data_IF_141538552546
#
_entry.id   IF_141538552546
#
_cell.length_a   1.000
_cell.length_b   1.000
_cell.length_c   1.000
_cell.angle_alpha   90.00
_cell.angle_beta   90.00
_cell.angle_gamma   90.00
#
_symmetry.space_group_name_H-M   'P 1'
#
loop_
_entity.id
_entity.type
_entity.pdbx_description
1 polymer ?
#
# COMPACT_ATOMS: atom_id res chain seq x y z
N UNK A 1 -27.94 -1.47 -18.29
CA UNK A 1 -26.96 -1.58 -19.39
C UNK A 1 -25.73 -1.94 -18.75
N UNK A 2 -24.81 -2.51 -19.86
CA UNK A 2 -23.65 -2.62 -19.60
C UNK A 2 -22.91 -1.47 -19.95
N UNK A 3 -22.23 -0.62 -18.69
CA UNK A 3 -21.63 0.85 -18.91
C UNK A 3 -20.03 0.39 -20.18
N UNK A 4 -19.94 1.23 -21.15
CA UNK A 4 -18.97 1.10 -21.85
C UNK A 4 -17.75 1.43 -21.23
N UNK A 5 -16.60 0.96 -21.58
CA UNK A 5 -15.08 1.16 -21.09
C UNK A 5 -14.39 1.78 -22.50
N UNK A 6 -13.35 2.31 -22.43
CA UNK A 6 -13.33 3.00 -23.98
C UNK A 6 -11.41 3.59 -23.73
N UNK A 7 -10.87 2.43 -24.20
CA UNK A 7 -9.31 2.73 -24.19
C UNK A 7 -9.07 4.41 -24.56
N UNK A 8 -8.04 5.20 -23.93
CA UNK A 8 -7.82 6.55 -24.06
C UNK A 8 -6.24 6.35 -24.40
N UNK A 9 -5.54 5.93 -23.20
CA UNK A 9 -3.34 6.33 -23.74
C UNK A 9 -3.08 4.93 -23.06
N UNK A 10 -1.76 5.03 -23.67
CA UNK A 10 -0.91 3.84 -23.29
C UNK A 10 0.21 4.82 -22.24
N UNK A 11 0.18 4.69 -20.92
CA UNK A 11 1.17 5.21 -20.10
C UNK A 11 2.38 4.65 -20.23
N UNK A 12 3.85 4.54 -21.23
CA UNK A 12 5.33 3.56 -20.57
C UNK A 12 5.22 3.80 -19.36
N UNK A 13 6.00 2.56 -19.13
CA UNK A 13 6.35 2.23 -17.54
C UNK A 13 7.75 3.21 -17.49
N UNK A 14 8.39 4.10 -18.56
CA UNK A 14 9.12 5.33 -18.25
C UNK A 14 8.12 6.71 -17.61
N UNK A 15 7.22 6.90 -18.56
CA UNK A 15 6.61 8.07 -18.49
C UNK A 15 5.94 7.29 -16.85
N UNK A 16 5.52 6.30 -16.40
CA UNK A 16 4.43 6.19 -15.31
C UNK A 16 5.69 6.47 -14.21
N UNK A 17 7.01 5.51 -14.19
CA UNK A 17 7.72 6.35 -12.99
C UNK A 17 8.05 7.68 -12.60
N UNK A 18 8.41 8.47 -13.96
CA UNK A 18 8.28 9.63 -13.65
C UNK A 18 6.85 10.46 -13.17
N UNK A 19 5.28 10.23 -13.45
CA UNK A 19 4.41 9.97 -12.15
C UNK A 19 4.45 9.68 -11.11
N UNK A 20 4.76 8.16 -10.46
CA UNK A 20 5.13 7.99 -9.44
C UNK A 20 6.35 8.85 -8.31
N UNK A 21 7.57 8.76 -9.24
CA UNK A 21 8.35 9.53 -8.48
C UNK A 21 7.81 11.20 -7.93
N UNK A 22 6.76 11.69 -8.69
CA UNK A 22 5.77 13.18 -8.31
C UNK A 22 5.09 13.02 -7.29
N UNK A 23 4.43 11.58 -7.08
CA UNK A 23 3.63 11.61 -5.94
C UNK A 23 3.63 12.41 -4.78
N UNK A 24 3.14 12.87 -4.34
CA UNK A 24 3.45 13.84 -3.11
C UNK A 24 2.51 12.70 -1.54
N UNK A 25 2.71 12.76 -0.47
CA UNK A 25 2.32 12.40 0.94
C UNK A 25 0.93 13.42 0.57
N UNK A 26 0.10 13.51 1.03
CA UNK A 26 -1.01 14.49 1.78
C UNK A 26 -0.30 15.26 2.87
N UNK A 27 -0.01 14.33 4.01
CA UNK A 27 0.23 15.55 5.08
C UNK A 27 1.57 14.88 5.87
N UNK A 28 2.45 14.52 4.68
CA UNK A 28 4.11 14.40 5.37
C UNK A 28 4.78 15.91 4.74
N UNK A 29 5.61 16.41 5.96
CA UNK A 29 5.90 17.68 5.07
C UNK A 29 7.39 17.77 5.36
N UNK A 30 8.45 18.69 5.09
CA UNK A 30 9.59 18.92 5.52
C UNK A 30 9.14 20.24 6.52
N UNK A 31 10.60 20.79 6.86
CA UNK A 31 10.43 21.80 8.45
C UNK A 31 10.34 23.32 7.26
N UNK A 32 10.30 23.29 6.35
CA UNK A 32 9.64 24.24 5.42
C UNK A 32 7.96 23.91 4.96
N UNK A 33 7.57 23.06 5.93
CA UNK A 33 5.77 23.05 5.41
C UNK A 33 5.85 22.49 4.00
N UNK A 34 6.85 21.83 3.00
CA UNK A 34 6.87 21.53 1.34
C UNK A 34 6.31 20.27 1.53
N UNK A 35 4.97 19.65 0.96
CA UNK A 35 4.83 18.50 0.38
C UNK A 35 6.22 17.35 0.78
N UNK A 36 6.00 16.18 0.72
CA UNK A 36 7.62 15.31 0.96
C UNK A 36 6.74 14.32 -0.54
N UNK A 37 7.80 13.80 -1.04
CA UNK A 37 7.48 13.10 -2.36
C UNK A 37 8.10 11.57 -2.28
N UNK A 38 7.53 10.79 -1.64
CA UNK A 38 7.72 8.90 -1.49
C UNK A 38 9.44 8.44 -2.34
N UNK A 39 8.49 8.61 -3.27
CA UNK A 39 9.09 8.03 -4.60
C UNK A 39 10.22 8.75 -5.51
N UNK A 40 10.68 10.16 -5.03
CA UNK A 40 11.53 10.82 -5.42
C UNK A 40 13.08 10.05 -6.19
N UNK A 41 13.44 9.24 -5.16
CA UNK A 41 14.75 8.60 -4.89
C UNK A 41 14.75 7.15 -5.47
N UNK A 42 13.12 6.55 -5.28
CA UNK A 42 12.96 5.11 -5.26
C UNK A 42 13.20 4.82 -6.82
N UNK A 43 13.67 3.44 -6.98
CA UNK A 43 14.09 2.57 -7.63
C UNK A 43 12.79 1.80 -8.05
N UNK A 44 12.31 1.64 -9.64
CA UNK A 44 11.32 0.77 -9.79
C UNK A 44 11.86 -0.70 -10.61
N UNK A 45 11.49 -1.43 -10.77
CA UNK A 45 11.00 -2.71 -11.49
C UNK A 45 10.05 -3.69 -11.81
N UNK A 46 9.66 -3.94 -12.89
CA UNK A 46 8.21 -4.80 -13.23
C UNK A 46 9.14 -6.26 -12.66
N UNK A 47 8.46 -6.80 -11.72
CA UNK A 47 8.74 -8.02 -11.46
C UNK A 47 7.30 -8.74 -11.17
N UNK A 48 7.03 -10.35 -10.86
CA UNK A 48 5.96 -11.28 -10.50
C UNK A 48 5.94 -11.69 -9.11
N UNK A 49 4.61 -11.65 -9.35
CA UNK A 49 3.78 -12.45 -8.25
C UNK A 49 3.26 -13.15 -8.26
N UNK A 50 3.68 -14.95 -8.26
CA UNK A 50 2.95 -16.36 -7.92
C UNK A 50 2.05 -16.33 -6.80
N UNK A 51 1.22 -16.95 -7.38
CA UNK A 51 0.22 -17.74 -6.43
C UNK A 51 0.69 -18.44 -5.49
N UNK A 52 -0.47 -18.81 -4.62
CA UNK A 52 0.03 -19.73 -3.27
C UNK A 52 0.39 -21.08 -3.67
N UNK A 53 1.11 -21.77 -3.58
CA UNK A 53 1.59 -23.17 -3.99
C UNK A 53 0.28 -24.07 -3.41
N UNK A 54 0.22 -24.01 -1.97
CA UNK A 54 -0.96 -24.39 -1.59
C UNK A 54 -1.75 -23.49 -0.13
N UNK A 55 -2.72 -24.06 0.34
CA UNK A 55 -3.41 -23.75 0.97
C UNK A 55 -2.83 -23.42 2.80
N UNK A 56 -2.63 -21.97 3.02
CA UNK A 56 -1.80 -21.57 4.16
C UNK A 56 -0.60 -20.90 3.83
N UNK A 57 -0.12 -21.42 2.69
CA UNK A 57 0.99 -20.64 2.15
C UNK A 57 0.89 -19.05 1.76
N UNK A 58 1.96 -18.37 1.51
CA UNK A 58 1.35 -16.99 1.37
C UNK A 58 1.93 -17.01 0.23
N UNK A 59 1.48 -16.12 -1.08
CA UNK A 59 2.01 -15.82 -1.82
C UNK A 59 3.57 -15.11 -2.54
N UNK A 60 4.16 -15.18 -3.38
CA UNK A 60 5.61 -14.78 -3.55
C UNK A 60 6.00 -14.53 -4.33
N UNK A 61 6.63 -13.13 -4.37
CA UNK A 61 7.06 -12.38 -5.22
C UNK A 61 8.68 -12.50 -5.69
N UNK A 62 9.04 -12.85 -7.13
CA UNK A 62 9.83 -13.63 -7.45
C UNK A 62 10.72 -12.24 -8.31
N UNK A 63 12.05 -11.97 -7.32
CA UNK A 63 13.06 -11.15 -7.95
C UNK A 63 14.55 -11.70 -8.26
N UNK A 64 14.88 -11.75 -9.58
CA UNK A 64 16.06 -12.31 -9.89
C UNK A 64 15.59 -14.17 -9.89
N UNK A 65 15.12 -14.23 -9.69
CA UNK A 65 14.77 -15.75 -9.91
C UNK A 65 14.53 -16.77 -8.38
N UNK A 66 14.57 -15.57 -6.85
CA UNK A 66 14.60 -15.68 -5.79
C UNK A 66 13.08 -15.09 -5.19
N UNK A 67 12.45 -16.18 -4.83
CA UNK A 67 10.96 -16.10 -4.18
C UNK A 67 10.88 -15.86 -2.85
N UNK A 68 10.24 -14.29 -2.45
CA UNK A 68 9.97 -13.65 -0.91
C UNK A 68 9.25 -13.89 -0.87
N UNK A 69 8.78 -14.39 0.62
CA UNK A 69 7.08 -13.59 0.95
C UNK A 69 6.29 -12.50 0.31
N UNK A 70 5.78 -12.60 0.08
CA UNK A 70 4.64 -10.89 -0.02
C UNK A 70 3.66 -10.77 1.59
N UNK A 71 3.57 -10.24 1.66
CA UNK A 71 2.59 -9.42 3.08
C UNK A 71 0.95 -8.58 2.04
N UNK A 72 0.00 -8.76 2.58
CA UNK A 72 -0.85 -7.73 2.33
C UNK A 72 -1.31 -6.98 3.21
N UNK A 73 -1.82 -5.81 3.75
CA UNK A 73 -2.04 -5.06 4.54
C UNK A 73 -3.97 -4.89 4.46
N UNK A 74 -4.55 -6.16 3.36
CA UNK A 74 -6.29 -5.70 2.92
C UNK A 74 -6.36 -7.10 3.31
N UNK A 75 -7.60 -7.76 3.58
CA UNK A 75 -8.02 -9.36 3.99
C UNK A 75 -9.20 -9.44 3.28
N UNK A 76 -9.74 -8.59 2.16
CA UNK A 76 -10.91 -9.14 1.27
C UNK A 76 -10.99 -8.08 0.26
N UNK A 77 -11.15 -8.94 -1.25
CA UNK A 77 -11.86 -8.22 -2.34
C UNK A 77 -13.67 -8.01 -1.69
N UNK A 78 -14.18 -7.27 -1.76
CA UNK A 78 -15.22 -6.87 -1.43
C UNK A 78 -16.13 -7.62 -3.15
N UNK A 79 -17.23 -7.67 -2.86
CA UNK A 79 -17.77 -8.48 -4.16
C UNK A 79 -18.35 -7.68 -5.21
N UNK A 80 -18.73 -6.15 -4.98
CA UNK A 80 -18.35 -4.98 -5.96
C UNK A 80 -16.71 -4.78 -6.80
N UNK A 81 -15.94 -4.75 -5.81
CA UNK A 81 -14.75 -4.38 -6.54
C UNK A 81 -14.02 -5.80 -6.99
N UNK A 82 -14.85 -6.97 -6.69
CA UNK A 82 -14.19 -8.44 -7.95
C UNK A 82 -15.12 -8.01 -9.34
N UNK A 83 -16.61 -7.60 -9.06
CA UNK A 83 -17.20 -7.46 -10.41
C UNK A 83 -16.73 -6.22 -11.31
N UNK A 84 -16.30 -4.94 -10.66
CA UNK A 84 -15.32 -3.64 -11.23
C UNK A 84 -14.41 -4.46 -11.73
N UNK A 85 -13.07 -5.50 -11.26
CA UNK A 85 -12.11 -5.80 -11.63
C UNK A 85 -12.40 -6.80 -12.62
N UNK A 86 -12.98 -8.00 -12.77
CA UNK A 86 -13.62 -8.51 -14.20
C UNK A 86 -14.11 -7.80 -15.10
N UNK A 87 -14.86 -6.49 -14.83
CA UNK A 87 -15.64 -5.75 -15.80
C UNK A 87 -14.01 -4.94 -16.59
N UNK A 88 -13.30 -4.77 -16.09
CA UNK A 88 -12.07 -3.77 -16.26
C UNK A 88 -10.95 -5.24 -17.20
N UNK A 89 -10.62 -6.33 -16.88
CA UNK A 89 -10.26 -7.44 -17.18
C UNK A 89 -10.81 -7.90 -18.57
N UNK A 90 -12.31 -7.59 -18.83
CA UNK A 90 -12.95 -8.24 -19.70
C UNK A 90 -12.71 -7.03 -20.91
N UNK A 91 -12.67 -5.91 -20.53
CA UNK A 91 -12.60 -4.20 -21.15
C UNK A 91 -11.17 -5.03 -21.77
N UNK A 92 -9.71 -5.27 -20.76
CA UNK A 92 -8.43 -5.34 -21.27
C UNK A 92 -7.81 -6.28 -22.49
N UNK A 93 -8.97 -7.38 -22.26
CA UNK A 93 -8.62 -8.68 -22.85
C UNK A 93 -9.52 -8.10 -24.51
N UNK A 94 -10.34 -7.22 -24.60
CA UNK A 94 -10.41 -6.75 -25.97
C UNK A 94 -9.75 -6.35 -26.85
N UNK A 95 -8.83 -5.13 -26.01
CA UNK A 95 -7.46 -4.49 -26.88
C UNK A 95 -6.85 -5.20 -26.28
N UNK A 96 -6.65 -6.69 -26.37
CA UNK A 96 -5.28 -7.75 -26.54
C UNK A 96 -4.91 -7.61 -25.15
N UNK A 97 -5.10 -7.05 -23.63
CA UNK A 97 -4.19 -6.65 -22.73
C UNK A 97 -4.75 -7.81 -21.43
N UNK A 98 -4.15 -7.92 -20.43
CA UNK A 98 -4.78 -8.62 -19.38
C UNK A 98 -4.49 -7.77 -17.82
N UNK A 99 -4.94 -8.05 -16.96
CA UNK A 99 -4.73 -7.55 -15.74
C UNK A 99 -3.78 -7.88 -15.06
N UNK A 100 -3.37 -9.20 -14.98
CA UNK A 100 -2.03 -10.23 -14.98
C UNK A 100 -1.34 -9.68 -15.85
N UNK A 101 -1.41 -9.40 -16.61
CA UNK A 101 -0.29 -9.17 -17.63
C UNK A 101 0.19 -7.95 -17.70
N UNK A 102 -0.24 -6.49 -17.27
CA UNK A 102 0.16 -4.97 -17.98
C UNK A 102 1.88 -4.94 -16.96
N UNK A 103 2.44 -4.49 -17.58
CA UNK A 103 4.12 -3.79 -17.51
C UNK A 103 4.12 -2.11 -17.90
N UNK A 104 3.18 -1.67 -17.79
CA UNK A 104 2.46 0.16 -17.66
C UNK A 104 1.22 0.24 -17.60
N UNK A 105 0.91 1.72 -17.43
CA UNK A 105 -0.14 2.20 -17.19
C UNK A 105 -1.26 2.27 -18.53
N UNK A 106 -2.69 1.73 -18.09
CA UNK A 106 -3.61 2.08 -19.25
C UNK A 106 -4.82 2.94 -18.64
N UNK A 107 -4.46 4.27 -19.46
CA UNK A 107 -5.90 5.06 -19.00
C UNK A 107 -6.83 5.05 -19.72
N UNK A 108 -7.92 4.61 -19.22
CA UNK A 108 -9.18 4.75 -19.77
C UNK A 108 -10.66 5.02 -19.49
N UNK A 109 -11.25 4.98 -19.98
CA UNK A 109 -12.58 6.06 -19.62
C UNK A 109 -13.76 5.14 -19.68
N UNK A 110 -14.56 5.31 -18.29
CA UNK A 110 -15.69 4.74 -17.78
C UNK A 110 -16.97 5.18 -18.43
N UNK A 111 -17.53 5.32 -18.87
CA UNK A 111 -19.47 6.12 -19.05
C UNK A 111 -19.90 6.24 -18.01
N UNK A 112 -20.20 7.22 -17.36
CA UNK A 112 -20.88 7.66 -16.05
C UNK A 112 -19.97 7.85 -15.08
N UNK A 113 -18.66 7.17 -15.18
CA UNK A 113 -17.70 7.42 -14.05
C UNK A 113 -16.64 8.29 -14.30
N UNK A 114 -16.02 8.19 -15.51
CA UNK A 114 -14.65 9.46 -15.69
C UNK A 114 -13.68 8.83 -16.16
N UNK A 115 -12.76 9.05 -15.86
CA UNK A 115 -11.22 8.62 -16.28
C UNK A 115 -10.19 8.35 -15.71
N UNK A 116 -9.69 6.63 -15.64
CA UNK A 116 -8.67 6.14 -14.68
C UNK A 116 -7.68 5.60 -15.02
N UNK A 117 -7.14 5.70 -14.61
CA UNK A 117 -5.53 4.90 -14.96
C UNK A 117 -5.34 3.58 -14.29
N UNK A 118 -5.32 2.59 -15.33
CA UNK A 118 -4.86 1.38 -14.19
C UNK A 118 -3.21 1.03 -14.52
N UNK A 119 -2.73 1.62 -13.80
CA UNK A 119 -1.16 0.67 -13.45
C UNK A 119 -1.13 -0.73 -13.33
N UNK A 120 -0.05 -1.25 -13.57
CA UNK A 120 0.30 -3.43 -12.34
C UNK A 120 0.45 -2.44 -10.73
N UNK A 121 0.06 -3.54 -10.12
CA UNK A 121 -0.18 -3.16 -9.14
C UNK A 121 1.63 -2.60 -7.99
N UNK A 122 1.40 -2.26 -6.89
CA UNK A 122 2.71 -1.49 -6.44
C UNK A 122 2.91 -2.33 -5.23
N UNK A 123 4.06 -2.75 -5.22
CA UNK A 123 4.95 -3.62 -4.00
C UNK A 123 6.06 -2.50 -3.46
N UNK A 124 6.38 -2.11 -2.30
CA UNK A 124 6.79 -1.72 -2.07
C UNK A 124 7.74 -2.60 -0.96
N UNK A 125 9.48 -2.43 -1.58
CA UNK A 125 10.41 -2.97 -0.72
C UNK A 125 10.87 -2.60 1.24
N UNK A 126 10.27 -3.01 1.70
CA UNK A 126 10.79 -2.16 2.81
C UNK A 126 12.09 -2.99 3.91
N UNK A 127 12.94 -2.09 4.82
CA UNK A 127 13.77 -2.99 5.27
C UNK A 127 14.06 -2.47 6.77
N UNK A 128 13.64 -2.98 7.80
CA UNK A 128 13.59 -2.69 9.46
C UNK A 128 14.70 -3.13 10.46
N UNK A 129 15.13 -2.35 11.10
CA UNK A 129 15.83 -3.34 11.88
C UNK A 129 15.41 -3.61 13.22
N UNK A 130 15.45 -5.29 13.34
CA UNK A 130 15.24 -5.87 14.55
C UNK A 130 16.45 -6.25 15.18
N UNK A 131 15.61 -6.30 16.72
CA UNK A 131 16.16 -6.49 18.14
C UNK A 131 15.46 -7.17 19.21
N UNK A 132 16.18 -8.69 18.54
CA UNK A 132 15.69 -9.93 19.73
C UNK A 132 14.53 -10.58 18.90
N UNK A 133 14.26 -10.20 17.21
CA UNK A 133 13.01 -10.74 17.05
C UNK A 133 12.03 -9.56 16.43
N UNK A 134 12.05 -8.27 17.28
CA UNK A 134 10.72 -7.43 17.77
C UNK A 134 11.82 -6.24 16.41
N UNK A 135 10.82 -5.10 16.38
CA UNK A 135 10.86 -3.84 15.90
C UNK A 135 11.97 -3.10 16.70
N UNK A 136 13.08 -2.64 16.14
CA UNK A 136 13.72 -1.54 16.87
C UNK A 136 13.01 0.06 16.52
N UNK A 137 11.78 0.63 17.50
CA UNK A 137 11.35 1.74 17.16
C UNK A 137 12.52 2.71 17.21
N UNK A 138 13.64 2.95 17.93
CA UNK A 138 14.35 4.06 17.67
C UNK A 138 15.28 3.78 16.39
N UNK A 139 15.41 2.91 15.68
CA UNK A 139 16.15 2.83 14.58
C UNK A 139 14.77 3.26 13.60
N UNK A 140 13.75 3.43 13.93
CA UNK A 140 12.52 3.30 12.75
C UNK A 140 12.04 4.79 12.90
N UNK A 141 12.11 5.32 14.25
CA UNK A 141 12.08 6.67 14.19
C UNK A 141 13.12 7.67 13.76
N UNK A 142 14.26 7.26 13.53
CA UNK A 142 15.28 7.43 12.92
C UNK A 142 15.21 7.51 11.66
N UNK A 143 14.48 7.03 10.63
CA UNK A 143 13.83 7.19 9.48
C UNK A 143 13.13 8.20 9.31
N UNK A 144 12.69 8.61 10.34
CA UNK A 144 11.31 10.19 10.20
C UNK A 144 12.69 11.41 10.76
N UNK A 145 13.51 11.46 10.40
CA UNK A 145 14.46 12.30 10.40
C UNK A 145 14.26 13.43 9.51
N UNK A 146 13.39 14.60 9.47
CA UNK A 146 13.30 15.81 8.78
C UNK A 146 12.11 15.97 7.89
N UNK A 147 11.37 14.57 8.47
CA UNK A 147 9.66 14.14 8.53
C UNK A 147 8.34 14.86 9.53
N UNK A 148 7.73 15.36 9.03
CA UNK A 148 6.99 16.20 9.97
C UNK A 148 5.29 16.06 9.36
N UNK A 149 4.55 16.07 10.63
CA UNK A 149 3.30 15.97 10.17
C UNK A 149 2.62 17.25 10.87
N UNK A 150 1.66 18.13 9.99
CA UNK A 150 0.88 19.19 10.58
C UNK A 150 -0.18 18.84 11.50
N UNK A 151 -0.37 19.24 12.82
CA UNK A 151 -1.96 19.18 13.49
C UNK A 151 -2.82 20.05 12.91
N UNK A 152 -3.95 20.07 13.40
CA UNK A 152 -5.27 20.79 13.43
C UNK A 152 -5.20 22.44 13.28
N UNK A 153 -4.04 22.90 13.89
CA UNK A 153 -3.77 23.90 14.19
C UNK A 153 -2.68 24.66 13.54
N UNK A 154 -2.29 23.49 12.00
CA UNK A 154 -0.78 24.12 11.50
C UNK A 154 0.12 23.96 12.10
N UNK A 155 0.47 23.50 13.36
CA UNK A 155 1.74 23.55 14.07
C UNK A 155 2.62 22.21 13.45
N UNK A 156 3.54 22.61 13.42
CA UNK A 156 4.45 21.21 12.38
C UNK A 156 5.27 20.48 13.71
N UNK A 157 5.04 19.33 13.53
CA UNK A 157 5.05 18.43 14.70
C UNK A 157 6.38 17.19 13.95
N UNK A 158 7.43 16.98 14.83
CA UNK A 158 8.55 16.15 14.31
C UNK A 158 8.59 14.37 14.63
N UNK A 159 8.34 13.94 13.64
CA UNK A 159 7.68 12.49 13.43
C UNK A 159 9.43 11.45 13.95
N UNK A 160 10.02 11.94 14.07
CA UNK A 160 11.51 11.44 14.63
C UNK A 160 11.16 11.56 15.98
N UNK A 161 10.46 12.20 16.94
CA UNK A 161 10.33 12.14 18.45
C UNK A 161 8.95 11.16 18.13
N UNK A 162 9.02 9.78 18.73
CA UNK A 162 7.70 8.95 19.41
C UNK A 162 6.91 9.77 19.81
N UNK A 163 6.78 10.60 21.06
CA UNK A 163 5.71 11.38 21.23
C UNK A 163 5.54 12.86 21.00
N UNK A 164 4.70 13.38 19.91
CA UNK A 164 4.40 14.46 19.82
C UNK A 164 2.86 15.54 21.05
N UNK A 165 3.50 16.17 21.50
CA UNK A 165 3.21 16.94 22.90
C UNK A 165 2.28 18.20 22.19
N UNK A 166 1.38 18.23 22.56
CA UNK A 166 -0.11 18.62 22.74
C UNK A 166 -0.40 18.55 21.48
N UNK A 167 -0.06 17.76 20.49
CA UNK A 167 -0.77 17.25 19.08
C UNK A 167 -2.65 17.80 19.33
N UNK A 168 -3.00 18.97 18.25
CA UNK A 168 -4.43 18.93 18.09
C UNK A 168 -5.23 17.81 17.04
N UNK A 169 -6.26 17.54 17.35
CA UNK A 169 -7.27 16.29 16.86
C UNK A 169 -7.97 17.59 15.89
N UNK A 170 -8.37 18.94 16.68
CA UNK A 170 -9.23 19.74 16.32
C UNK A 170 -8.73 21.38 16.37
N UNK A 171 -9.91 22.21 16.31
CA UNK A 171 -9.52 23.65 17.29
C UNK A 171 -9.52 23.68 18.04
N UNK A 172 -10.23 22.84 18.95
CA UNK A 172 -10.23 22.74 20.20
C UNK A 172 -9.82 21.75 21.03
N UNK A 173 -9.89 20.30 20.19
CA UNK A 173 -9.42 19.34 21.37
C UNK A 173 -8.09 18.79 20.87
N UNK A 174 -6.86 18.69 22.10
CA UNK A 174 -5.80 18.14 21.97
C UNK A 174 -5.75 16.71 22.60
N UNK A 175 -4.56 15.85 22.29
CA UNK A 175 -4.00 14.79 22.85
C UNK A 175 -2.73 15.34 23.55
N UNK A 176 -2.31 15.60 24.70
CA UNK A 176 -1.14 16.32 25.73
C UNK A 176 0.04 15.50 25.10
N UNK A 177 0.22 13.95 25.54
CA UNK A 177 1.58 13.05 24.84
C UNK A 177 1.07 12.24 23.82
N UNK A 178 1.03 12.12 22.73
CA UNK A 178 0.55 11.46 21.50
C UNK A 178 1.60 10.64 20.83
N UNK A 179 1.58 9.04 21.42
CA UNK A 179 2.33 8.25 20.62
C UNK A 179 2.07 8.00 19.41
N UNK A 180 2.86 8.15 18.21
CA UNK A 180 2.74 8.37 16.71
C UNK A 180 2.48 7.04 16.56
N UNK A 181 3.57 5.88 16.96
CA UNK A 181 3.10 4.63 16.94
C UNK A 181 2.04 3.63 17.35
N UNK A 182 1.23 3.36 16.94
CA UNK A 182 0.73 2.03 17.71
C UNK A 182 1.31 1.80 19.09
N UNK A 183 0.40 1.46 20.43
CA UNK A 183 1.05 1.48 21.39
C UNK A 183 1.50 -0.10 21.58
N UNK A 184 1.10 -0.94 20.66
CA UNK A 184 1.24 -2.20 20.27
C UNK A 184 2.54 -2.55 19.29
N UNK A 185 3.36 -1.48 18.95
CA UNK A 185 4.27 -1.48 17.94
C UNK A 185 5.36 -2.31 18.63
N UNK A 186 6.11 -2.72 19.86
CA UNK A 186 7.44 -2.92 20.26
C UNK A 186 6.83 -4.60 20.21
N UNK A 187 5.66 -4.46 20.53
CA UNK A 187 5.53 -6.15 20.72
C UNK A 187 5.24 -7.21 19.58
N UNK A 188 5.39 -6.67 18.21
CA UNK A 188 5.79 -7.22 16.93
C UNK A 188 6.98 -8.23 17.22
N UNK A 189 6.90 -9.39 17.05
CA UNK A 189 7.84 -10.17 17.21
C UNK A 189 7.81 -11.38 15.51
N UNK A 190 9.16 -11.17 14.68
CA UNK A 190 8.88 -11.66 13.57
C UNK A 190 9.24 -13.41 13.87
N UNK A 191 8.94 -13.61 14.66
CA UNK A 191 9.11 -15.12 15.26
C UNK A 191 10.82 -15.74 14.96
N UNK A 192 11.68 -14.80 15.24
CA UNK A 192 13.21 -15.35 14.97
C UNK A 192 13.73 -14.30 16.16
N UNK A 193 14.69 -14.94 16.81
CA UNK A 193 15.75 -14.21 17.92
C UNK A 193 16.70 -13.67 17.02
N UNK A 194 16.29 -12.57 16.52
CA UNK A 194 17.25 -11.93 15.19
C UNK A 194 17.89 -10.80 16.02
N UNK A 195 19.04 -10.38 15.32
CA UNK A 195 19.29 -8.78 15.81
C UNK A 195 20.19 -8.24 14.08
N UNK A 196 19.59 -7.76 13.69
CA UNK A 196 19.98 -7.31 12.36
C UNK A 196 18.99 -6.49 11.23
N UNK A 197 19.08 -6.29 10.26
CA UNK A 197 18.34 -6.11 9.04
C UNK A 197 17.13 -6.79 8.48
N UNK A 198 16.07 -6.75 8.33
CA UNK A 198 14.94 -7.96 8.05
C UNK A 198 13.68 -7.01 6.73
N UNK A 199 14.30 -7.55 5.41
CA UNK A 199 13.45 -7.38 4.38
C UNK A 199 12.35 -7.65 4.18
N UNK A 200 11.36 -7.20 3.86
CA UNK A 200 9.99 -7.63 3.55
C UNK A 200 9.60 -7.21 2.31
N UNK A 201 8.07 -7.15 1.78
CA UNK A 201 7.63 -7.24 0.86
C UNK A 201 6.30 -6.57 0.93
N UNK A 202 5.63 -5.35 0.75
CA UNK A 202 4.24 -4.95 1.36
C UNK A 202 3.79 -4.82 -0.63
N UNK A 203 2.15 -5.13 -0.57
CA UNK A 203 1.14 -4.32 -1.49
C UNK A 203 1.02 -3.44 -0.88
N UNK A 204 1.15 -2.54 -1.45
CA UNK A 204 0.90 -1.12 -1.06
C UNK A 204 0.08 -0.27 -1.90
N UNK A 205 -0.25 -0.42 -3.64
CA UNK A 205 -1.47 -0.35 -4.45
C UNK A 205 -1.64 -1.51 -4.96
N UNK A 206 -3.19 -1.93 -5.36
CA UNK A 206 -3.92 -2.98 -6.12
C UNK A 206 -4.07 -4.24 -5.44
N UNK A 207 -4.12 -4.22 -4.09
CA UNK A 207 -4.05 -5.74 -3.69
C UNK A 207 -5.72 -6.67 -4.69
N UNK A 208 -6.76 -5.88 -4.12
CA UNK A 208 -7.78 -6.53 -5.22
C UNK A 208 -7.20 -7.10 -6.52
N UNK A 209 -6.38 -6.93 -7.09
CA UNK A 209 -6.09 -7.19 -8.90
C UNK A 209 -5.06 -7.82 -8.14
N UNK A 210 -4.22 -8.11 -7.02
CA UNK A 210 -3.44 -9.66 -7.05
C UNK A 210 -3.91 -10.44 -6.63
N UNK A 211 -5.22 -10.02 -5.62
CA UNK A 211 -6.17 -11.17 -5.29
C UNK A 211 -7.22 -11.64 -6.13
N UNK A 212 -7.24 -11.04 -7.10
CA UNK A 212 -8.44 -11.70 -8.85
C UNK A 212 -6.77 -12.39 -9.25
N UNK A 213 -5.85 -12.24 -9.26
CA UNK A 213 -4.96 -13.13 -10.47
C UNK A 213 -4.71 -14.08 -9.65
N UNK A 214 -4.65 -14.18 -8.30
CA UNK A 214 -4.30 -15.51 -7.25
C UNK A 214 -5.51 -16.55 -7.21
N UNK A 215 -6.44 -15.48 -6.49
CA UNK A 215 -7.70 -16.54 -6.16
C UNK A 215 -8.74 -17.52 -7.49
N UNK A 216 -8.45 -15.93 -8.49
CA UNK A 216 -9.46 -15.81 -9.59
C UNK A 216 -9.33 -16.59 -11.15
N UNK A 217 -8.16 -15.78 -11.41
CA UNK A 217 -7.23 -16.62 -12.46
C UNK A 217 -6.51 -17.60 -12.38
N UNK A 218 -6.16 -17.92 -11.35
CA UNK A 218 -5.11 -18.90 -10.75
C UNK A 218 -3.45 -18.43 -11.45
N UNK A 219 -3.35 -17.40 -11.82
CA UNK A 219 -2.16 -17.18 -12.77
C UNK A 219 -1.01 -16.06 -11.76
N UNK A 220 0.11 -16.38 -12.03
CA UNK A 220 1.18 -14.99 -11.91
C UNK A 220 0.42 -13.69 -12.44
N UNK A 221 0.95 -12.83 -11.72
CA UNK A 221 0.96 -11.02 -11.74
C UNK A 221 2.05 -10.27 -12.12
N UNK A 222 1.99 -9.41 -12.96
CA UNK A 222 3.31 -8.85 -13.09
C UNK A 222 2.47 -7.54 -12.17
N UNK A 223 3.81 -6.94 -11.60
CA UNK A 223 3.28 -5.84 -10.43
C UNK A 223 4.70 -5.23 -10.87
N UNK A 224 4.84 -3.77 -10.25
CA UNK A 224 5.84 -3.24 -10.17
C UNK A 224 6.39 -2.87 -8.59
N UNK A 225 7.66 -3.47 -8.71
CA UNK A 225 8.43 -2.97 -7.05
C UNK A 225 9.16 -1.77 -6.94
N UNK A 226 9.08 -1.21 -6.00
CA UNK A 226 9.53 0.06 -5.60
C UNK A 226 10.32 -0.28 -4.50
N UNK A 227 11.87 0.31 -5.09
CA UNK A 227 12.90 -0.22 -3.59
C UNK A 227 13.43 1.56 -3.51
N UNK A 228 14.35 1.39 -2.60
CA UNK A 228 14.74 2.57 -2.18
C UNK A 228 16.23 2.73 -2.86
N UNK A 229 16.06 4.09 -3.28
CA UNK A 229 17.50 4.24 -3.81
C UNK A 229 18.59 4.32 -2.76
N UNK A 230 18.21 5.26 -1.11
CA UNK A 230 18.74 5.60 -0.47
C UNK A 230 18.43 5.00 1.09
N UNK A 231 17.69 3.88 1.25
CA UNK A 231 16.97 3.57 2.22
C UNK A 231 15.55 4.48 2.83
N UNK A 232 15.23 4.94 1.81
CA UNK A 232 14.27 6.37 2.30
C UNK A 232 12.79 6.32 1.90
N UNK A 233 12.44 4.63 1.67
CA UNK A 233 10.78 4.66 1.28
C UNK A 233 10.17 4.45 2.41
N UNK A 234 9.28 5.36 2.80
CA UNK A 234 8.41 5.55 3.70
C UNK A 234 6.78 4.73 3.40
N UNK A 235 6.95 3.84 4.08
CA UNK A 235 5.76 2.91 3.76
C UNK A 235 4.53 3.53 3.76
N UNK A 236 3.70 3.04 2.69
CA UNK A 236 2.35 3.65 2.73
C UNK A 236 1.27 2.98 2.88
N UNK A 237 1.17 1.52 3.32
CA UNK A 237 0.46 0.82 4.36
C UNK A 237 0.95 -0.23 5.12
N UNK A 238 2.68 -0.31 5.16
CA UNK A 238 3.39 -1.18 5.73
C UNK A 238 4.35 -0.98 6.99
N UNK A 239 3.86 -1.27 8.03
CA UNK A 239 3.65 -1.00 9.02
C UNK A 239 2.82 -2.09 10.26
N UNK A 240 3.06 -2.75 11.38
CA UNK A 240 2.46 -3.79 11.74
C UNK A 240 1.10 -3.20 13.07
N UNK A 241 0.10 -3.98 13.44
CA UNK A 241 -0.78 -3.79 14.56
C UNK A 241 -0.95 -4.35 15.47
N UNK A 242 -1.53 -4.20 16.59
CA UNK A 242 -1.93 -5.43 17.42
C UNK A 242 -1.99 -7.20 17.09
N UNK A 243 -0.87 -8.32 17.63
CA UNK A 243 -1.07 -8.92 17.44
C UNK A 243 -2.07 -10.25 16.95
N UNK A 244 -1.55 -10.86 16.23
CA UNK A 244 -1.28 -12.11 16.11
C UNK A 244 -0.76 -12.80 15.20
N UNK A 245 0.21 -13.97 15.28
CA UNK A 245 1.17 -14.32 14.31
C UNK A 245 0.60 -15.07 12.81
N UNK A 246 0.01 -15.37 12.25
CA UNK A 246 0.23 -15.72 10.60
C UNK A 246 -0.23 -14.41 9.56
N UNK A 247 -0.41 -15.04 8.24
CA UNK A 247 -0.52 -14.71 6.99
C UNK A 247 -2.02 -14.79 6.06
N UNK A 248 -2.59 -14.22 6.07
CA UNK A 248 -4.00 -14.53 4.28
C UNK A 248 -4.74 -13.79 3.96
N UNK A 249 -4.42 -13.93 2.37
CA UNK A 249 -5.55 -13.69 1.71
C UNK A 249 -6.33 -14.76 1.74
N UNK A 250 -7.37 -14.39 1.31
CA UNK A 250 -8.85 -15.72 0.96
C UNK A 250 -10.13 -14.77 1.56
N UNK A 251 -11.08 -14.99 -0.02
CA UNK A 251 -12.19 -15.10 0.31
C UNK A 251 -13.21 -15.41 1.31
N UNK A 252 -14.26 -14.67 2.02
CA UNK A 252 -15.29 -15.18 2.99
C UNK A 252 -15.20 -16.70 3.26
N UNK A 253 -15.64 -17.46 1.70
CA UNK A 253 -15.88 -18.90 2.16
C UNK A 253 -15.19 -19.71 2.55
N UNK A 254 -13.59 -19.05 2.56
CA UNK A 254 -13.03 -19.54 3.20
C UNK A 254 -12.45 -19.58 4.61
N UNK A 255 -13.24 -18.53 4.85
CA UNK A 255 -13.05 -17.79 6.82
C UNK A 255 -14.66 -18.69 7.73
N UNK A 256 -15.49 -18.74 6.93
CA UNK A 256 -16.80 -19.98 7.15
C UNK A 256 -15.78 -21.82 6.96
N UNK A 257 -15.14 -21.97 6.63
CA UNK A 257 -14.73 -23.68 6.33
C UNK A 257 -13.91 -23.55 7.50
N UNK A 258 -13.20 -22.45 8.21
CA UNK A 258 -11.36 -22.61 8.87
C UNK A 258 -11.67 -21.50 10.03
N UNK A 259 -12.49 -21.61 11.16
CA UNK A 259 -12.38 -20.72 12.39
C UNK A 259 -11.51 -20.22 13.03
N UNK A 260 -10.12 -21.14 12.69
CA UNK A 260 -8.49 -20.62 12.94
C UNK A 260 -7.71 -19.77 12.59
N UNK A 261 -8.30 -19.68 11.32
CA UNK A 261 -7.08 -18.87 10.20
C UNK A 261 -7.31 -17.26 10.73
N UNK A 262 -7.08 -17.12 11.58
CA UNK A 262 -7.27 -15.59 12.32
C UNK A 262 -5.65 -14.54 11.38
N UNK A 263 -5.44 -13.37 11.55
CA UNK A 263 -4.50 -12.59 11.50
C UNK A 263 -3.83 -12.25 9.86
N UNK A 264 -3.70 -11.18 9.21
CA UNK A 264 -2.44 -10.33 8.29
C UNK A 264 -3.70 -9.13 8.54
N UNK A 265 -2.82 -8.03 9.40
CA UNK A 265 -3.13 -6.93 9.58
C UNK A 265 -2.23 -6.26 10.24
N UNK A 266 -1.57 -5.00 9.36
CA UNK A 266 -0.17 -4.12 10.42
C UNK A 266 -0.82 -2.54 9.76
N UNK A 267 -0.98 -1.88 11.05
CA UNK A 267 -0.97 -0.33 11.10
C UNK A 267 0.38 0.19 12.38
N UNK A 268 1.58 0.52 12.10
CA UNK A 268 2.44 0.74 13.10
C UNK A 268 1.88 2.23 13.38
N UNK A 269 1.52 3.30 12.54
CA UNK A 269 1.40 4.74 12.99
C UNK A 269 -0.53 4.23 13.97
N UNK A 270 -0.46 5.26 14.69
CA UNK A 270 -1.15 5.26 15.20
C UNK A 270 -2.47 5.86 14.30
N UNK A 271 -3.94 5.61 14.27
CA UNK A 271 -5.03 5.72 13.37
C UNK A 271 -5.28 7.03 13.06
N UNK A 272 -5.14 7.98 13.57
CA UNK A 272 -5.10 9.56 13.50
C UNK A 272 -3.94 10.06 12.45
N UNK A 273 -2.65 9.68 12.60
CA UNK A 273 -1.53 9.55 12.09
C UNK A 273 -1.43 8.85 10.42
N UNK A 274 -2.00 7.83 10.82
CA UNK A 274 -2.47 7.06 9.55
C UNK A 274 -3.58 7.56 8.27
N UNK A 275 -4.35 8.00 8.79
CA UNK A 275 -5.84 9.17 8.21
C UNK A 275 -4.35 10.35 7.10
N UNK A 276 -3.66 10.76 7.90
CA UNK A 276 -2.98 11.82 6.96
C UNK A 276 -2.11 11.47 5.87
N UNK A 277 -1.15 10.21 6.21
CA UNK A 277 -0.32 9.78 5.23
C UNK A 277 -0.69 8.81 4.23
N UNK A 278 -1.73 9.31 3.81
CA UNK A 278 -1.65 8.74 2.24
C UNK A 278 -1.33 9.50 0.86
N UNK A 279 -1.35 8.78 -0.35
CA UNK A 279 -0.84 9.41 -1.00
C UNK A 279 -1.76 10.57 -2.23
N UNK A 280 -1.40 11.22 -2.79
CA UNK A 280 -2.08 12.30 -3.37
C UNK A 280 -1.61 12.38 -4.66
N UNK A 281 -2.64 11.25 -5.12
CA UNK A 281 -2.50 10.71 -6.59
C UNK A 281 -3.29 11.89 -7.85
N UNK A 282 -3.76 12.38 -7.09
CA UNK A 282 -4.04 13.19 -8.59
C UNK A 282 -3.23 14.32 -8.91
N UNK A 283 -2.24 14.82 -7.62
CA UNK A 283 -1.54 15.68 -8.26
C UNK A 283 0.14 15.23 -9.07
N UNK A 284 -0.29 14.02 -9.49
CA UNK A 284 1.20 12.96 -9.94
C UNK A 284 0.64 13.03 -11.63
N UNK A 285 -0.73 13.80 -11.77
CA UNK A 285 -0.86 13.48 -13.18
C UNK A 285 -1.72 11.97 -13.61
N UNK A 286 -2.02 11.41 -12.46
CA UNK A 286 -2.77 9.93 -12.44
C UNK A 286 -4.34 10.41 -12.02
N UNK A 287 -4.88 10.28 -13.18
CA UNK A 287 -6.68 10.31 -12.98
C UNK A 287 -6.98 9.11 -11.97
N UNK A 288 -7.39 9.32 -11.16
CA UNK A 288 -7.94 8.36 -10.14
C UNK A 288 -9.23 8.16 -9.44
N UNK A 289 -9.91 8.56 -10.94
CA UNK A 289 -11.53 9.35 -10.07
C UNK A 289 -11.92 7.94 -9.25
N UNK A 290 -12.91 8.39 -8.61
CA UNK A 290 -13.39 7.95 -7.25
C UNK A 290 -14.68 6.96 -7.66
N UNK A 291 -13.94 5.26 -7.97
CA UNK A 291 -15.31 4.68 -8.33
C UNK A 291 -16.00 4.10 -7.52
N UNK A 292 -16.09 4.41 -5.94
CA UNK A 292 -16.72 5.28 -5.17
C UNK A 292 -17.09 6.91 -4.96
N UNK A 293 -18.19 6.79 -6.11
CA UNK A 293 -18.67 8.29 -5.84
C UNK A 293 -19.50 7.54 -4.85
N UNK A 294 -20.06 8.52 -3.46
CA UNK A 294 -20.62 8.10 -2.60
C UNK A 294 -22.28 8.24 -3.31
N UNK A 295 -22.60 6.81 -3.08
CA UNK A 295 -24.42 7.23 -3.60
C UNK A 295 -24.72 8.32 -3.17
N UNK A 296 -25.80 9.52 -4.00
CA UNK A 296 -26.65 10.37 -3.20
C UNK A 296 -27.34 10.18 -2.38
N UNK A 297 -26.71 11.18 -1.22
CA UNK A 297 -27.49 11.04 0.57
C UNK A 297 -28.46 11.58 0.00
N UNK A 298 -29.72 11.23 -0.14
CA UNK A 298 -31.06 11.26 -0.39
C UNK A 298 -31.57 10.60 1.13
#
# INVERSE_FOLDING_TARGET
MKHKLTLKEIVSFEKLKEFLKNISFRGLYNKEKEKIKPYKKAKFSIVTVHPSKSMGVSPTIEINGVHYPLFSPQPTIYENQLEIIKTVDDFLKNEGERINELKYAVKYDWEDRGEFHMLPPIIEKHTYHLRGGFIDLDKLSQRFNNFYTLDAKENLHHLANRYLENFFIDEVSFIKQFDIFNSNASLINYGIQYNGLNDFYIICDGSHRIDYAIEHLRKPISVILVEAGDNSLIPYYAFPMPFRPTIRLSSKRSEQMFHRLERDKIHLFHDLIKKILHYDWETAGLSVSKLRSNTNLF
#
